data_IF_286007973793
#
_entry.id   IF_286007973793
#
_cell.length_a   1.000
_cell.length_b   1.000
_cell.length_c   1.000
_cell.angle_alpha   90.00
_cell.angle_beta   90.00
_cell.angle_gamma   90.00
#
_symmetry.space_group_name_H-M   'P 1'
#
loop_
_entity.id
_entity.type
_entity.pdbx_description
1 polymer ?
#
# COMPACT_ATOMS: atom_id res chain seq x y z
N UNK A 1 -16.45 16.66 48.80
CA UNK A 1 -16.34 16.20 46.84
C UNK A 1 -15.71 17.60 46.79
N UNK A 2 -14.74 17.19 45.97
CA UNK A 2 -13.56 18.19 45.53
C UNK A 2 -14.07 19.03 44.71
N UNK A 3 -14.09 20.40 44.42
CA UNK A 3 -15.19 21.45 43.37
C UNK A 3 -14.62 21.54 42.12
N UNK A 4 -12.99 21.18 41.90
CA UNK A 4 -11.95 20.98 40.85
C UNK A 4 -12.50 19.76 39.60
N UNK A 5 -13.05 18.73 40.00
CA UNK A 5 -13.32 17.48 39.45
C UNK A 5 -14.39 17.68 38.84
N UNK A 6 -15.45 18.69 39.04
CA UNK A 6 -16.98 18.81 38.31
C UNK A 6 -16.59 20.06 37.41
N UNK A 7 -14.80 21.08 37.49
CA UNK A 7 -14.88 22.14 36.08
C UNK A 7 -13.96 21.13 35.37
N UNK A 8 -12.96 20.13 35.87
CA UNK A 8 -12.85 19.18 35.17
C UNK A 8 -13.28 18.86 34.30
N UNK A 9 -14.29 17.85 34.37
CA UNK A 9 -15.43 16.69 33.78
C UNK A 9 -15.86 18.06 32.62
N UNK A 10 -16.63 19.32 33.13
CA UNK A 10 -16.64 20.45 32.48
C UNK A 10 -16.36 20.40 31.18
N UNK A 11 -14.83 21.15 31.40
CA UNK A 11 -13.77 21.09 30.43
C UNK A 11 -13.49 20.46 29.69
N UNK A 12 -13.34 19.31 30.26
CA UNK A 12 -13.13 17.86 29.10
C UNK A 12 -14.34 17.25 28.21
N UNK A 13 -15.75 18.44 28.52
CA UNK A 13 -16.56 18.09 27.22
C UNK A 13 -16.72 19.07 26.33
N UNK A 14 -15.52 19.99 26.12
CA UNK A 14 -15.12 21.40 25.59
C UNK A 14 -14.06 21.32 24.98
N UNK A 15 -13.23 20.67 25.75
CA UNK A 15 -11.77 21.03 25.31
C UNK A 15 -10.61 19.51 25.31
N UNK A 16 -9.79 20.03 24.29
CA UNK A 16 -8.96 18.28 24.28
C UNK A 16 -7.84 17.92 25.67
N UNK A 17 -7.84 19.61 26.06
CA UNK A 17 -6.35 19.20 27.04
C UNK A 17 -6.87 20.11 27.95
N UNK A 18 -7.03 19.83 29.89
CA UNK A 18 -6.89 20.49 30.62
C UNK A 18 -5.78 20.56 32.04
N UNK A 19 -4.69 21.30 32.35
CA UNK A 19 -3.93 21.48 32.70
C UNK A 19 -3.96 22.01 34.19
N UNK A 20 -4.08 21.22 35.47
CA UNK A 20 -4.08 21.32 36.99
C UNK A 20 -2.36 21.65 36.97
N UNK A 21 -2.32 22.55 37.22
CA UNK A 21 -1.12 23.32 38.00
C UNK A 21 -0.26 22.61 39.29
N UNK A 22 1.19 22.51 38.94
CA UNK A 22 2.03 21.64 39.88
C UNK A 22 1.51 19.95 40.00
N UNK A 23 0.50 19.50 39.13
CA UNK A 23 -0.38 18.15 39.01
C UNK A 23 0.33 17.51 38.27
N UNK A 24 -0.34 18.19 37.12
CA UNK A 24 -0.02 17.77 35.52
C UNK A 24 -1.56 18.28 34.46
N UNK A 25 -1.06 17.55 33.63
CA UNK A 25 -2.73 17.43 32.38
C UNK A 25 -3.35 16.95 32.10
N UNK A 26 -4.80 16.48 31.57
CA UNK A 26 -5.42 15.52 31.60
C UNK A 26 -5.73 16.06 29.72
N UNK A 27 -5.40 15.09 28.60
CA UNK A 27 -5.35 15.17 27.48
C UNK A 27 -6.00 14.30 26.88
N UNK A 28 -7.03 14.40 26.10
CA UNK A 28 -8.25 13.40 25.15
C UNK A 28 -7.44 13.09 24.33
N UNK A 29 -6.99 11.73 24.01
CA UNK A 29 -6.69 10.96 23.12
C UNK A 29 -8.01 10.25 22.44
N UNK A 30 -8.25 10.92 20.79
CA UNK A 30 -8.73 10.44 20.09
C UNK A 30 -8.17 8.74 18.96
N UNK A 31 -9.34 8.08 19.76
CA UNK A 31 -9.05 6.53 19.11
C UNK A 31 -10.10 6.66 17.86
N UNK A 32 -9.52 6.01 16.67
CA UNK A 32 -10.49 5.61 15.48
C UNK A 32 -11.59 4.71 15.74
N UNK A 33 -12.50 4.75 15.02
CA UNK A 33 -13.48 3.62 14.91
C UNK A 33 -13.27 2.21 14.61
N UNK A 34 -12.87 0.70 15.35
CA UNK A 34 -12.27 -0.06 15.32
C UNK A 34 -13.07 -1.34 15.05
N UNK A 35 -12.66 -2.32 14.82
CA UNK A 35 -13.39 -3.76 13.94
C UNK A 35 -12.63 -4.77 15.47
N UNK A 36 -13.42 -5.68 15.88
CA UNK A 36 -12.33 -6.32 16.83
C UNK A 36 -12.80 -7.58 16.18
N UNK A 37 -12.00 -8.33 15.36
CA UNK A 37 -12.51 -9.48 14.78
C UNK A 37 -13.15 -10.71 15.90
N UNK A 38 -12.07 -11.22 16.28
CA UNK A 38 -12.48 -11.90 17.30
C UNK A 38 -13.63 -11.95 18.26
N UNK A 39 -14.31 -11.05 18.43
CA UNK A 39 -15.07 -10.86 18.95
C UNK A 39 -16.36 -10.11 18.36
N UNK A 40 -16.50 -10.19 16.81
CA UNK A 40 -17.28 -9.46 16.06
C UNK A 40 -17.91 -7.91 15.90
N UNK A 41 -16.63 -7.41 17.13
CA UNK A 41 -17.16 -6.41 17.76
C UNK A 41 -16.59 -5.26 17.03
N UNK A 42 -17.98 -4.12 16.61
CA UNK A 42 -17.78 -2.68 16.06
C UNK A 42 -17.89 -1.56 17.14
N UNK A 43 -16.53 -0.79 17.64
CA UNK A 43 -16.36 0.04 18.59
C UNK A 43 -16.39 1.30 17.26
N UNK A 44 -17.09 2.45 18.17
CA UNK A 44 -17.05 3.62 17.58
C UNK A 44 -16.25 4.77 17.52
N UNK A 45 -15.88 5.33 16.54
CA UNK A 45 -14.61 6.78 17.33
C UNK A 45 -15.39 6.86 18.87
N UNK A 46 -14.03 7.24 19.77
CA UNK A 46 -14.06 7.28 21.01
C UNK A 46 -12.77 8.18 21.68
N UNK A 47 -12.88 8.94 22.56
CA UNK A 47 -11.80 10.12 23.24
C UNK A 47 -11.22 8.84 24.46
N UNK A 48 -10.34 9.18 24.72
CA UNK A 48 -9.90 8.20 25.96
C UNK A 48 -9.20 9.66 26.98
N UNK A 49 -9.12 8.97 28.16
CA UNK A 49 -8.53 10.21 29.24
C UNK A 49 -7.34 10.04 29.30
N UNK A 50 -6.48 10.38 28.67
CA UNK A 50 -5.04 10.46 29.13
C UNK A 50 -4.41 11.49 30.53
N UNK A 51 -3.74 10.84 31.15
CA UNK A 51 -2.87 11.77 32.31
C UNK A 51 -1.43 12.13 31.53
N UNK A 52 -0.51 13.38 32.07
CA UNK A 52 0.76 13.81 32.10
C UNK A 52 1.31 15.09 32.96
N UNK A 53 2.10 13.90 33.66
CA UNK A 53 2.50 15.06 34.98
C UNK A 53 3.26 16.19 34.44
N UNK A 54 4.20 15.52 33.28
CA UNK A 54 5.14 16.95 33.06
C UNK A 54 4.04 18.02 32.31
N UNK A 55 2.86 18.17 31.79
CA UNK A 55 2.17 19.15 32.09
C UNK A 55 1.94 20.28 32.95
N UNK A 56 2.78 21.01 33.18
CA UNK A 56 2.88 21.85 34.42
C UNK A 56 2.72 23.49 33.69
N UNK A 57 2.42 23.88 32.63
CA UNK A 57 2.08 24.98 32.04
C UNK A 57 0.92 25.60 32.16
N UNK A 58 0.08 26.79 32.72
CA UNK A 58 -1.57 26.67 32.52
C UNK A 58 -1.71 27.09 31.37
N UNK A 59 -3.22 26.46 31.27
CA UNK A 59 -3.69 26.94 29.97
C UNK A 59 -5.01 28.43 30.43
N UNK A 60 -4.65 28.42 31.84
CA UNK A 60 -5.92 29.43 32.05
C UNK A 60 -7.84 28.56 32.32
N UNK A 61 -7.94 27.42 31.50
CA UNK A 61 -8.84 27.01 31.32
C UNK A 61 -9.85 26.96 32.81
N UNK A 62 -8.99 26.77 33.67
CA UNK A 62 -9.43 26.35 35.41
C UNK A 62 -9.87 27.26 36.07
N UNK A 63 -8.84 28.40 35.98
CA UNK A 63 -9.22 29.51 36.57
C UNK A 63 -9.78 30.33 36.06
N UNK A 64 -10.42 30.27 34.26
CA UNK A 64 -11.61 30.80 34.27
C UNK A 64 -12.76 30.18 34.56
N UNK A 65 -13.20 28.86 34.82
CA UNK A 65 -13.97 28.26 35.41
C UNK A 65 -14.76 28.25 36.82
N UNK A 66 -13.16 28.67 37.01
CA UNK A 66 -13.65 29.13 38.62
C UNK A 66 -14.33 30.55 38.52
N UNK A 67 -14.05 31.54 38.00
CA UNK A 67 -14.26 32.73 37.56
C UNK A 67 -16.05 32.76 37.68
N UNK A 68 -15.97 31.71 36.14
CA UNK A 68 -17.66 31.96 35.83
C UNK A 68 -18.81 31.30 36.35
N UNK A 69 -17.91 30.59 36.75
CA UNK A 69 -19.02 29.72 37.86
C UNK A 69 -19.06 30.32 39.32
N UNK A 70 -17.93 30.52 40.05
CA UNK A 70 -18.17 31.74 41.39
C UNK A 70 -18.81 33.11 41.06
N UNK A 71 -18.28 33.89 40.41
CA UNK A 71 -18.59 34.95 40.18
C UNK A 71 -17.11 35.89 40.85
N UNK A 72 -15.96 35.39 40.90
CA UNK A 72 -14.47 35.29 41.38
C UNK A 72 -13.58 36.50 40.56
N UNK A 73 -12.93 37.44 40.99
CA UNK A 73 -11.81 38.11 39.76
C UNK A 73 -10.81 36.87 39.89
N UNK A 74 -9.73 36.68 38.94
CA UNK A 74 -8.54 36.20 38.40
C UNK A 74 -7.94 35.42 39.52
N UNK A 75 -7.20 36.29 40.72
CA UNK A 75 -6.61 35.95 41.98
C UNK A 75 -7.23 35.01 42.94
N UNK A 76 -8.63 35.46 43.13
CA UNK A 76 -9.23 34.52 44.06
C UNK A 76 -9.51 33.39 43.47
N UNK A 77 -10.21 33.55 42.15
CA UNK A 77 -9.49 31.89 41.18
C UNK A 77 -8.53 31.44 41.60
N UNK A 78 -7.80 31.60 41.36
CA UNK A 78 -6.23 30.98 41.23
C UNK A 78 -5.90 30.47 42.70
N UNK A 79 -6.42 31.40 44.06
CA UNK A 79 -6.32 30.75 45.07
C UNK A 79 -7.08 29.75 45.33
N UNK A 80 -8.92 29.53 44.98
CA UNK A 80 -9.32 28.41 45.29
C UNK A 80 -8.90 27.19 44.46
N UNK A 81 -8.20 27.58 43.32
CA UNK A 81 -7.97 26.26 42.52
C UNK A 81 -6.67 25.93 43.07
N UNK A 82 -5.87 26.95 44.03
CA UNK A 82 -4.86 26.23 44.70
C UNK A 82 -5.03 25.19 45.66
N UNK A 83 -6.09 26.13 46.62
CA UNK A 83 -6.62 25.06 47.61
C UNK A 83 -6.88 23.83 47.20
N UNK A 84 -8.01 23.74 45.89
CA UNK A 84 -8.49 22.86 45.68
C UNK A 84 -7.28 21.84 45.34
N UNK A 85 -6.47 21.75 44.43
CA UNK A 85 -4.93 21.20 44.36
C UNK A 85 -4.62 20.27 45.36
N UNK A 86 -3.97 21.44 46.22
CA UNK A 86 -3.54 20.66 47.46
C UNK A 86 -4.15 20.12 48.73
N UNK A 87 -6.01 19.92 48.25
CA UNK A 87 -6.51 19.18 49.15
C UNK A 87 -6.75 17.65 48.35
N UNK A 88 -6.32 17.85 46.88
CA UNK A 88 -6.29 16.53 46.00
C UNK A 88 -4.90 15.99 46.28
N UNK A 89 -3.94 16.53 46.42
CA UNK A 89 -2.70 16.24 46.78
C UNK A 89 -2.72 15.18 48.13
N UNK A 90 -3.05 16.00 48.82
CA UNK A 90 -3.25 15.50 50.36
C UNK A 90 -4.22 14.17 50.38
N UNK A 91 -5.02 14.48 50.08
CA UNK A 91 -6.23 13.27 49.75
C UNK A 91 -5.48 12.32 49.00
N UNK A 92 -4.51 11.93 47.84
CA UNK A 92 -4.05 11.04 47.17
C UNK A 92 -2.73 10.22 48.43
N UNK A 93 -2.13 11.57 48.78
CA UNK A 93 -0.80 11.03 49.68
C UNK A 93 -1.51 10.10 50.81
N UNK A 94 -2.63 10.76 51.67
CA UNK A 94 -3.36 9.97 52.88
C UNK A 94 -4.64 8.10 52.23
N UNK A 95 -5.04 8.75 51.18
CA UNK A 95 -5.88 7.42 50.63
C UNK A 95 -5.07 6.16 50.24
N UNK A 96 -4.01 6.70 49.59
CA UNK A 96 -3.29 5.70 48.20
C UNK A 96 -4.39 6.17 47.25
N UNK A 97 -5.58 6.70 47.34
CA UNK A 97 -5.90 6.19 45.63
C UNK A 97 -7.09 7.43 46.02
N UNK A 98 -7.33 7.95 44.68
CA UNK A 98 -8.53 8.72 44.67
C UNK A 98 -9.27 8.90 43.14
N UNK A 99 -10.89 9.13 43.73
CA UNK A 99 -11.70 9.23 42.11
C UNK A 99 -11.87 10.74 41.75
N UNK A 100 -11.70 10.43 40.23
CA UNK A 100 -12.10 11.60 39.53
C UNK A 100 -13.17 11.75 39.26
N UNK A 101 -14.76 11.27 39.60
CA UNK A 101 -16.34 10.54 38.51
C UNK A 101 -15.72 10.33 37.29
N UNK A 102 -15.84 10.81 36.56
CA UNK A 102 -15.90 9.92 34.93
C UNK A 102 -14.53 9.91 34.52
N UNK A 103 -13.50 10.83 34.67
CA UNK A 103 -12.34 10.72 34.44
C UNK A 103 -11.25 10.08 34.36
N UNK A 104 -11.46 9.34 35.56
CA UNK A 104 -10.62 8.16 36.26
C UNK A 104 -9.96 7.82 37.63
N UNK A 105 -9.13 7.20 37.90
CA UNK A 105 -8.97 6.98 39.50
C UNK A 105 -7.18 7.30 39.63
N UNK A 106 -6.65 7.78 40.25
CA UNK A 106 -5.49 7.72 40.47
C UNK A 106 -5.48 6.92 41.61
N UNK A 107 -4.32 5.81 42.02
CA UNK A 107 -3.40 5.49 43.18
C UNK A 107 -1.75 5.09 43.22
N UNK A 108 -1.55 5.43 43.85
CA UNK A 108 0.24 5.05 44.26
C UNK A 108 0.42 3.60 44.02
N UNK A 109 1.26 3.78 43.32
CA UNK A 109 2.16 2.42 43.11
C UNK A 109 2.90 1.30 44.49
N UNK A 110 3.21 0.88 44.31
CA UNK A 110 4.50 0.39 45.27
C UNK A 110 5.71 0.85 45.39
N UNK A 111 6.56 1.53 44.00
CA UNK A 111 7.30 2.08 43.91
C UNK A 111 7.13 3.69 44.30
N UNK A 112 6.18 4.04 45.16
CA UNK A 112 5.72 4.93 45.24
C UNK A 112 4.83 6.68 44.31
N UNK A 113 4.93 5.72 42.55
CA UNK A 113 4.49 5.84 41.43
C UNK A 113 3.14 6.64 41.58
N UNK A 114 2.50 8.03 40.95
CA UNK A 114 1.68 7.28 40.66
C UNK A 114 0.88 7.42 39.37
N UNK A 115 -0.42 6.42 39.11
CA UNK A 115 -0.74 5.78 38.49
C UNK A 115 -2.41 6.03 38.15
N UNK A 116 -2.09 6.78 36.74
CA UNK A 116 -3.96 7.06 36.68
C UNK A 116 -4.47 6.09 35.54
N UNK A 117 -5.57 5.43 36.28
CA UNK A 117 -6.24 4.52 35.55
C UNK A 117 -7.29 5.38 34.07
N UNK A 118 -7.64 5.53 33.21
CA UNK A 118 -8.65 5.95 33.09
C UNK A 118 -10.53 5.71 33.35
N UNK A 119 -11.33 6.52 33.39
CA UNK A 119 -12.78 6.02 33.27
C UNK A 119 -13.61 5.76 32.11
N UNK A 120 -14.65 6.08 32.62
CA UNK A 120 -15.95 5.86 31.27
C UNK A 120 -15.56 6.93 30.54
N UNK A 121 -14.51 7.22 29.55
CA UNK A 121 -14.83 8.40 28.45
C UNK A 121 -15.63 8.41 28.05
N UNK A 122 -16.48 7.33 27.75
CA UNK A 122 -17.27 7.60 26.44
C UNK A 122 -18.05 8.65 26.15
N UNK A 123 -18.55 9.70 27.50
CA UNK A 123 -19.04 10.94 27.39
C UNK A 123 -17.97 12.12 26.85
N UNK A 124 -16.93 12.47 26.60
CA UNK A 124 -16.19 13.12 26.21
C UNK A 124 -15.92 13.16 24.89
N UNK A 125 -16.74 12.44 23.95
CA UNK A 125 -16.85 12.53 22.46
C UNK A 125 -18.04 12.52 22.04
N UNK A 126 -18.23 13.96 22.11
CA UNK A 126 -19.35 15.19 21.30
C UNK A 126 -19.78 14.22 20.31
N UNK A 127 -18.83 14.15 19.40
CA UNK A 127 -18.97 13.83 17.86
C UNK A 127 -19.36 12.33 17.84
N UNK A 128 -19.35 11.16 18.89
CA UNK A 128 -20.18 9.78 18.76
C UNK A 128 -21.05 9.44 19.13
N UNK A 129 -21.43 10.76 20.60
CA UNK A 129 -22.32 11.11 21.49
C UNK A 129 -23.56 9.96 20.89
N UNK A 130 -23.79 9.36 21.53
CA UNK A 130 -25.08 8.06 21.15
C UNK A 130 -24.87 7.17 20.52
N UNK A 131 -23.51 6.58 20.20
CA UNK A 131 -23.01 5.95 19.03
C UNK A 131 -22.45 4.72 20.39
N UNK A 132 -23.20 3.59 19.92
CA UNK A 132 -22.68 2.05 21.13
C UNK A 132 -21.84 1.29 20.15
N UNK A 133 -21.00 0.66 20.69
CA UNK A 133 -20.23 -0.68 20.74
C UNK A 133 -21.23 -1.54 19.83
N UNK A 134 -21.09 -2.24 18.90
CA UNK A 134 -22.57 -3.21 18.86
C UNK A 134 -21.69 -4.77 17.73
N UNK A 135 -21.81 -6.05 17.82
CA UNK A 135 -21.72 -6.77 17.23
C UNK A 135 -22.73 -7.06 15.83
N UNK A 136 -21.87 -7.41 14.84
CA UNK A 136 -22.41 -7.89 13.88
C UNK A 136 -21.63 -9.03 13.23
N UNK A 137 -22.59 -10.14 12.79
CA UNK A 137 -22.14 -11.23 12.51
C UNK A 137 -21.69 -11.08 11.63
N UNK A 138 -20.16 -12.45 11.29
CA UNK A 138 -20.06 -12.81 9.78
C UNK A 138 -20.82 -12.98 8.75
N UNK A 139 -20.65 -12.88 7.54
CA UNK A 139 -21.70 -13.24 6.80
C UNK A 139 -20.95 -13.94 6.04
N UNK A 140 -21.61 -15.43 5.55
CA UNK A 140 -20.64 -16.59 4.84
C UNK A 140 -20.64 -16.21 3.42
N UNK A 141 -19.47 -16.53 2.97
CA UNK A 141 -18.86 -16.46 1.85
C UNK A 141 -19.82 -16.88 1.03
N UNK A 142 -19.63 -16.49 -0.25
CA UNK A 142 -20.27 -16.88 -1.51
C UNK A 142 -19.69 -17.80 -2.03
N UNK A 143 -18.87 -18.35 -1.69
CA UNK A 143 -18.27 -19.45 -2.51
C UNK A 143 -18.81 -20.38 -1.24
N UNK A 144 -18.63 -20.75 -0.18
CA UNK A 144 -19.29 -21.40 0.51
C UNK A 144 -20.60 -21.93 0.59
N UNK A 145 -22.23 -20.52 0.03
CA UNK A 145 -23.27 -20.59 -0.34
C UNK A 145 -23.20 -21.28 -1.67
N UNK A 146 -22.16 -21.05 -2.50
CA UNK A 146 -22.25 -21.55 -3.86
C UNK A 146 -22.01 -23.21 -3.60
N UNK A 147 -21.42 -23.29 -2.53
CA UNK A 147 -20.59 -24.78 -2.72
C UNK A 147 -21.91 -25.54 -2.25
N UNK A 148 -22.41 -25.40 -1.07
CA UNK A 148 -23.36 -25.74 -0.43
C UNK A 148 -24.65 -25.94 -1.45
N UNK A 149 -24.87 -25.16 -2.21
CA UNK A 149 -25.96 -24.94 -3.75
C UNK A 149 -25.64 -25.85 -4.48
N UNK A 150 -24.27 -26.08 -5.06
CA UNK A 150 -23.68 -26.99 -5.80
C UNK A 150 -23.60 -28.93 -5.32
N UNK A 151 -23.86 -28.66 -4.10
CA UNK A 151 -23.55 -30.10 -3.20
C UNK A 151 -25.40 -30.63 -3.07
N UNK A 152 -25.98 -29.35 -3.13
CA UNK A 152 -27.71 -29.93 -3.13
C UNK A 152 -28.00 -29.81 -4.41
N UNK A 153 -27.56 -29.05 -5.81
CA UNK A 153 -27.58 -29.14 -7.06
C UNK A 153 -27.63 -30.46 -8.18
N UNK A 154 -27.29 -31.33 -6.98
CA UNK A 154 -26.54 -32.63 -7.49
C UNK A 154 -25.90 -32.34 -8.79
N UNK A 155 -24.81 -33.48 -9.13
CA UNK A 155 -24.23 -34.10 -10.34
C UNK A 155 -24.98 -34.22 -11.92
N UNK A 156 -25.07 -33.15 -12.30
CA UNK A 156 -26.35 -33.61 -13.32
C UNK A 156 -25.79 -34.91 -14.45
N UNK A 157 -26.76 -35.85 -14.82
CA UNK A 157 -26.41 -37.35 -15.10
C UNK A 157 -25.77 -36.50 -16.65
N UNK A 158 -24.57 -37.27 -16.73
CA UNK A 158 -23.95 -37.00 -18.33
C UNK A 158 -25.37 -37.73 -19.12
N UNK A 159 -25.69 -37.03 -20.16
CA UNK A 159 -26.30 -37.47 -21.16
C UNK A 159 -25.65 -39.15 -21.63
N UNK A 160 -25.54 -40.55 -21.33
CA UNK A 160 -25.31 -41.23 -22.55
C UNK A 160 -25.87 -41.86 -23.44
N UNK A 161 -25.51 -41.01 -24.66
CA UNK A 161 -25.75 -40.78 -26.33
C UNK A 161 -25.37 -42.43 -26.41
N UNK A 162 -26.71 -43.26 -26.32
CA UNK A 162 -26.51 -44.31 -26.95
C UNK A 162 -26.63 -44.23 -28.81
N UNK A 163 -25.59 -44.99 -29.44
CA UNK A 163 -25.51 -44.40 -30.77
C UNK A 163 -25.79 -45.83 -31.41
N UNK A 164 -27.03 -46.52 -32.00
CA UNK A 164 -27.18 -47.73 -32.35
C UNK A 164 -26.32 -47.97 -33.51
N UNK A 165 -25.47 -48.63 -33.60
CA UNK A 165 -25.28 -49.30 -34.93
C UNK A 165 -25.44 -50.54 -35.47
N UNK A 166 -25.73 -50.67 -36.53
CA UNK A 166 -26.36 -51.82 -36.97
C UNK A 166 -25.77 -52.86 -37.11
N UNK A 167 -26.20 -54.03 -36.86
CA UNK A 167 -25.31 -55.20 -37.19
C UNK A 167 -24.63 -55.34 -38.67
N UNK A 168 -25.88 -55.17 -39.52
CA UNK A 168 -26.01 -55.01 -41.25
C UNK A 168 -24.58 -54.63 -41.59
N UNK A 169 -23.99 -53.29 -41.25
CA UNK A 169 -23.02 -52.38 -41.27
C UNK A 169 -22.05 -52.56 -40.95
N UNK A 170 -22.32 -53.64 -39.96
CA UNK A 170 -20.26 -54.09 -39.33
C UNK A 170 -20.09 -55.34 -40.10
N UNK A 171 -21.05 -55.99 -40.73
CA UNK A 171 -20.84 -57.49 -42.03
C UNK A 171 -20.46 -56.63 -43.17
N UNK A 172 -20.99 -56.07 -43.15
CA UNK A 172 -20.89 -55.04 -44.76
C UNK A 172 -18.94 -54.79 -45.08
N UNK A 173 -18.45 -53.97 -43.71
CA UNK A 173 -17.38 -53.86 -43.32
C UNK A 173 -16.28 -54.78 -43.58
N UNK A 174 -16.39 -55.97 -42.40
CA UNK A 174 -15.88 -57.19 -42.32
C UNK A 174 -15.64 -57.82 -43.69
N UNK A 175 -16.51 -57.73 -44.10
CA UNK A 175 -16.61 -58.73 -45.39
C UNK A 175 -15.85 -57.77 -46.88
N UNK A 176 -15.90 -56.44 -46.90
CA UNK A 176 -15.14 -55.52 -47.89
C UNK A 176 -13.59 -55.48 -47.48
N UNK A 177 -12.86 -55.47 -45.38
CA UNK A 177 -11.72 -55.61 -45.58
C UNK A 177 -11.30 -56.61 -45.91
N UNK A 178 -12.03 -57.88 -46.06
CA UNK A 178 -11.70 -59.59 -46.06
C UNK A 178 -11.05 -59.15 -48.00
N UNK A 179 -12.54 -58.97 -48.40
CA UNK A 179 -11.98 -58.67 -49.84
C UNK A 179 -10.91 -57.80 -50.52
N UNK A 180 -10.58 -57.19 -49.53
CA UNK A 180 -9.30 -56.09 -49.87
C UNK A 180 -7.90 -57.21 -49.94
N UNK A 181 -8.15 -57.99 -48.63
CA UNK A 181 -7.06 -58.19 -48.27
C UNK A 181 -6.57 -59.50 -49.10
N UNK A 182 -7.80 -60.21 -49.94
CA UNK A 182 -7.49 -61.14 -50.60
C UNK A 182 -7.03 -61.18 -51.48
N UNK A 183 -7.63 -59.65 -52.12
CA UNK A 183 -6.94 -58.96 -53.43
C UNK A 183 -5.10 -58.96 -53.39
N UNK A 184 -5.01 -58.63 -51.87
CA UNK A 184 -3.64 -57.93 -52.14
C UNK A 184 -2.42 -59.44 -51.55
N UNK A 185 -3.39 -61.09 -51.13
CA UNK A 185 -2.54 -61.90 -51.23
C UNK A 185 -2.75 -62.61 -52.78
N UNK A 186 -3.77 -62.60 -53.27
CA UNK A 186 -3.82 -63.05 -54.93
C UNK A 186 -3.02 -62.48 -55.94
N UNK A 187 -2.49 -61.10 -55.54
CA UNK A 187 -1.68 -59.90 -56.76
C UNK A 187 -0.53 -60.72 -56.89
N UNK A 188 -0.05 -61.46 -57.54
CA UNK A 188 1.48 -61.65 -58.17
C UNK A 188 2.62 -60.42 -58.59
N UNK A 189 3.47 -60.42 -57.38
CA UNK A 189 4.48 -59.48 -57.56
C UNK A 189 4.78 -59.12 -59.31
N UNK A 190 4.65 -58.40 -59.43
CA UNK A 190 5.01 -57.61 -60.53
C UNK A 190 7.01 -57.15 -60.79
N UNK A 191 7.58 -57.84 -60.95
CA UNK A 191 8.90 -57.66 -60.68
C UNK A 191 9.46 -57.07 -62.20
N UNK A 192 9.29 -56.69 -62.70
CA UNK A 192 9.53 -55.37 -64.15
C UNK A 192 8.76 -54.30 -63.99
N UNK A 193 9.29 -53.11 -63.78
CA UNK A 193 8.49 -51.64 -63.76
C UNK A 193 9.56 -50.88 -64.76
N UNK A 194 8.93 -50.80 -65.52
CA UNK A 194 9.27 -50.07 -66.48
C UNK A 194 9.07 -48.25 -66.38
N UNK A 195 10.38 -47.29 -65.32
CA UNK A 195 9.86 -46.62 -65.26
C UNK A 195 9.68 -45.59 -65.59
N UNK A 196 10.23 -46.19 -67.06
CA UNK A 196 10.09 -43.97 -68.50
C UNK A 196 8.48 -44.58 -68.98
N UNK A 197 8.07 -45.70 -68.99
CA UNK A 197 6.64 -46.09 -69.35
C UNK A 197 5.66 -45.04 -68.24
N UNK A 198 6.35 -44.54 -67.26
CA UNK A 198 5.25 -44.14 -66.00
C UNK A 198 4.70 -42.50 -66.48
N UNK A 199 4.03 -42.09 -67.02
CA UNK A 199 3.16 -40.54 -67.31
C UNK A 199 2.28 -39.94 -66.92
N UNK A 200 1.60 -41.17 -65.11
CA UNK A 200 0.65 -40.71 -64.68
C UNK A 200 0.70 -40.70 -63.37
N UNK A 201 1.31 -40.18 -62.26
CA UNK A 201 1.17 -39.69 -60.69
C UNK A 201 -0.09 -38.60 -60.25
N UNK A 202 -0.47 -39.29 -59.17
CA UNK A 202 -1.38 -37.93 -58.56
C UNK A 202 -0.49 -37.18 -57.16
N UNK A 203 0.96 -37.24 -57.45
CA UNK A 203 2.00 -36.42 -56.43
C UNK A 203 2.05 -35.53 -56.92
N UNK A 204 2.38 -34.28 -57.33
CA UNK A 204 3.24 -33.42 -57.36
C UNK A 204 5.19 -33.80 -57.26
N UNK A 205 5.70 -33.59 -58.08
CA UNK A 205 7.28 -34.17 -58.06
C UNK A 205 8.20 -33.23 -57.31
N UNK A 206 7.40 -31.65 -57.34
CA UNK A 206 7.91 -30.94 -56.60
C UNK A 206 8.15 -30.85 -54.81
N UNK A 207 7.43 -32.20 -54.30
CA UNK A 207 7.40 -32.50 -52.72
C UNK A 207 7.90 -33.63 -52.34
N UNK A 208 9.07 -34.14 -53.45
CA UNK A 208 9.77 -35.16 -52.93
C UNK A 208 11.06 -34.60 -53.01
N UNK A 209 11.67 -34.20 -52.06
CA UNK A 209 13.26 -34.14 -51.17
C UNK A 209 14.06 -35.62 -51.63
N UNK A 210 14.66 -35.72 -52.59
CA UNK A 210 15.57 -36.76 -52.59
C UNK A 210 16.78 -36.24 -52.53
N UNK A 211 17.44 -36.07 -51.20
CA UNK A 211 18.37 -36.12 -50.37
C UNK A 211 19.57 -36.86 -51.60
N UNK A 212 20.25 -36.23 -52.31
CA UNK A 212 21.37 -36.60 -53.04
C UNK A 212 22.56 -36.73 -51.98
N UNK A 213 22.82 -38.24 -51.80
CA UNK A 213 24.45 -38.25 -51.29
C UNK A 213 24.97 -38.86 -52.52
N UNK A 214 25.83 -38.12 -52.64
CA UNK A 214 26.88 -39.02 -53.25
C UNK A 214 27.88 -39.62 -52.90
N UNK A 215 28.61 -40.69 -52.89
CA UNK A 215 29.47 -42.28 -52.78
C UNK A 215 30.23 -41.65 -51.76
N UNK A 216 30.62 -42.15 -51.00
CA UNK A 216 31.80 -42.22 -49.97
C UNK A 216 32.82 -42.88 -51.09
N UNK A 217 34.04 -42.33 -50.46
CA UNK A 217 35.73 -42.97 -51.24
C UNK A 217 36.64 -43.09 -49.82
N UNK A 218 36.56 -44.50 -49.53
CA UNK A 218 37.82 -44.62 -48.53
C UNK A 218 38.79 -44.58 -48.84
N UNK A 219 40.01 -45.18 -48.45
CA UNK A 219 40.58 -45.48 -46.73
C UNK A 219 41.83 -43.98 -46.86
N UNK A 220 42.20 -43.74 -45.23
CA UNK A 220 43.87 -44.44 -44.53
C UNK A 220 43.75 -43.91 -43.16
N UNK A 221 44.52 -44.93 -42.76
CA UNK A 221 44.56 -45.22 -40.93
C UNK A 221 46.03 -43.88 -40.86
N UNK A 222 45.85 -43.69 -39.29
CA UNK A 222 47.17 -43.86 -38.53
C UNK A 222 46.88 -42.30 -37.41
N UNK A 223 46.36 -42.44 -36.35
CA UNK A 223 47.20 -42.37 -35.11
C UNK A 223 47.68 -41.46 -34.41
N UNK A 224 47.38 -40.73 -33.51
CA UNK A 224 48.12 -39.76 -32.24
C UNK A 224 48.41 -38.53 -32.22
N UNK A 225 47.94 -38.11 -31.17
CA UNK A 225 48.82 -36.98 -29.85
C UNK A 225 48.80 -35.64 -31.06
N UNK A 226 48.94 -34.31 -30.26
CA UNK A 226 48.27 -34.08 -28.60
C UNK A 226 48.75 -32.24 -28.77
N UNK A 227 47.94 -31.55 -27.85
CA UNK A 227 48.47 -30.22 -27.37
C UNK A 227 48.03 -28.97 -28.31
N UNK A 228 47.58 -27.89 -27.24
CA UNK A 228 47.31 -26.81 -27.24
C UNK A 228 47.02 -25.82 -28.46
N UNK A 229 46.38 -24.40 -28.38
CA UNK A 229 46.21 -23.53 -28.02
C UNK A 229 45.27 -22.70 -28.22
N UNK A 230 45.18 -21.24 -27.30
CA UNK A 230 44.16 -20.24 -27.67
C UNK A 230 42.61 -19.99 -28.11
N UNK A 231 41.54 -19.97 -27.47
CA UNK A 231 41.72 -17.92 -26.65
C UNK A 231 41.19 -16.77 -28.22
N UNK A 232 40.33 -17.07 -28.64
CA UNK A 232 39.16 -16.29 -28.21
C UNK A 232 38.82 -14.69 -28.34
N UNK A 233 37.81 -14.39 -29.04
CA UNK A 233 37.25 -13.03 -28.84
C UNK A 233 37.82 -11.69 -29.63
N UNK A 234 36.92 -11.07 -29.29
CA UNK A 234 37.01 -9.41 -29.70
C UNK A 234 36.88 -8.61 -31.10
N UNK A 235 35.83 -7.66 -30.76
CA UNK A 235 35.48 -7.27 -32.53
C UNK A 235 36.19 -5.79 -32.53
N UNK A 236 36.57 -5.42 -33.48
CA UNK A 236 36.09 -4.04 -33.72
C UNK A 236 34.82 -3.53 -34.96
N UNK A 237 34.30 -1.96 -35.28
CA UNK A 237 34.93 -1.28 -35.41
C UNK A 237 33.96 0.25 -35.36
N UNK A 238 34.31 1.45 -34.34
CA UNK A 238 33.86 2.95 -34.67
C UNK A 238 35.00 3.61 -35.36
N UNK A 239 33.95 4.68 -36.04
CA UNK A 239 34.92 5.90 -36.78
C UNK A 239 34.01 7.47 -36.87
N UNK A 240 34.47 8.29 -35.82
CA UNK A 240 35.20 9.35 -35.69
C UNK A 240 34.85 10.27 -37.15
N UNK A 241 34.85 11.58 -37.22
CA UNK A 241 36.16 12.47 -36.40
C UNK A 241 35.57 13.88 -35.68
N UNK A 242 36.07 14.68 -34.96
CA UNK A 242 35.70 16.44 -34.64
C UNK A 242 35.80 17.55 -35.39
N UNK A 243 36.45 18.23 -35.50
CA UNK A 243 36.46 19.43 -34.59
C UNK A 243 35.65 20.77 -35.03
N UNK A 244 35.71 21.92 -34.00
CA UNK A 244 35.80 23.18 -34.34
C UNK A 244 35.65 24.31 -33.15
N UNK A 245 36.38 25.03 -32.41
CA UNK A 245 36.84 25.73 -31.22
C UNK A 245 36.45 27.55 -31.09
N UNK A 246 36.72 27.79 -30.02
CA UNK A 246 37.32 29.13 -29.67
C UNK A 246 36.30 29.48 -28.80
N UNK A 247 37.09 29.52 -26.97
CA UNK A 247 36.82 31.01 -26.21
C UNK A 247 36.10 32.23 -26.27
N UNK A 248 35.91 31.90 -25.10
CA UNK A 248 36.16 32.97 -24.08
C UNK A 248 35.75 33.02 -22.27
N UNK A 249 36.59 33.23 -21.57
CA UNK A 249 36.50 33.91 -20.09
C UNK A 249 36.88 34.86 -19.75
N UNK A 250 36.94 35.93 -18.51
CA UNK A 250 36.28 35.51 -16.82
C UNK A 250 36.06 36.75 -16.55
N UNK A 251 35.15 36.91 -16.09
CA UNK A 251 35.17 37.76 -14.39
C UNK A 251 34.35 38.06 -13.35
N UNK A 252 35.05 38.72 -12.03
CA UNK A 252 34.14 39.02 -10.81
C UNK A 252 35.57 39.80 -10.41
N UNK A 253 34.80 40.95 -9.13
CA UNK A 253 34.20 40.60 -7.90
C UNK A 253 33.35 41.24 -7.42
N UNK A 254 32.52 40.74 -5.82
CA UNK A 254 32.47 41.76 -4.32
C UNK A 254 31.85 42.84 -4.74
N UNK A 255 30.71 43.27 -3.53
CA UNK A 255 30.90 44.38 -2.62
C UNK A 255 29.54 44.40 -1.54
N UNK A 256 29.93 43.49 -0.38
CA UNK A 256 29.24 44.02 1.27
C UNK A 256 28.45 45.58 1.06
N UNK A 257 27.53 45.11 1.65
CA UNK A 257 27.46 46.20 2.94
C UNK A 257 26.67 45.06 4.12
N UNK A 258 26.69 45.81 5.41
CA UNK A 258 26.36 45.28 6.61
C UNK A 258 25.33 46.17 7.50
N UNK A 259 24.86 45.66 8.48
CA UNK A 259 24.22 46.51 9.82
C UNK A 259 22.71 47.04 9.59
N UNK A 260 21.60 46.45 9.97
CA UNK A 260 20.55 46.96 10.74
C UNK A 260 19.61 45.61 11.37
N UNK A 261 19.26 45.32 13.36
CA UNK A 261 18.15 44.77 13.09
C UNK A 261 17.01 45.55 13.28
N UNK A 262 16.05 45.33 12.86
CA UNK A 262 14.72 45.73 13.67
C UNK A 262 13.65 44.59 13.31
N UNK A 263 13.43 44.17 14.92
CA UNK A 263 12.54 42.79 14.55
C UNK A 263 11.20 43.16 14.37
N UNK A 264 10.39 42.60 13.44
CA UNK A 264 8.92 42.64 13.47
C UNK A 264 8.27 40.90 13.80
N UNK A 265 7.22 41.08 14.95
CA UNK A 265 6.54 40.31 14.97
C UNK A 265 6.38 38.73 14.86
N UNK A 266 6.33 37.90 15.39
CA UNK A 266 6.02 36.26 15.41
C UNK A 266 4.42 36.01 14.98
N UNK A 267 4.23 36.04 13.76
CA UNK A 267 3.76 35.39 13.14
C UNK A 267 2.80 33.80 13.41
N UNK A 268 1.88 33.46 14.05
CA UNK A 268 1.13 32.14 14.14
C UNK A 268 1.45 31.13 13.37
N UNK A 269 1.96 30.18 13.93
CA UNK A 269 2.76 29.02 13.61
C UNK A 269 1.42 28.10 12.53
N UNK A 270 0.62 28.46 11.82
CA UNK A 270 -0.08 27.82 11.06
C UNK A 270 0.60 26.33 10.85
N UNK A 271 0.47 25.41 10.83
CA UNK A 271 0.95 23.85 10.37
C UNK A 271 0.85 23.60 8.60
N UNK A 272 2.24 24.11 8.25
CA UNK A 272 2.58 23.95 6.66
C UNK A 272 1.80 22.90 6.25
N UNK A 273 0.82 22.76 5.60
CA UNK A 273 0.20 22.10 4.93
C UNK A 273 0.81 21.79 4.00
N UNK A 274 1.62 20.31 3.44
CA UNK A 274 2.49 20.27 2.16
C UNK A 274 1.42 19.21 1.13
N UNK A 275 1.37 19.74 -0.07
CA UNK A 275 0.85 18.84 -1.51
C UNK A 275 1.50 18.25 -1.81
N UNK A 276 1.81 16.96 -1.98
CA UNK A 276 2.43 15.72 -2.87
C UNK A 276 1.58 15.38 -3.92
N UNK A 277 2.25 15.22 -4.97
CA UNK A 277 1.06 14.60 -6.35
C UNK A 277 1.74 13.07 -6.53
N UNK A 278 0.82 12.09 -6.48
CA UNK A 278 1.20 10.70 -6.57
C UNK A 278 1.23 10.72 -7.93
N UNK A 279 1.90 9.66 -8.45
CA UNK A 279 1.84 9.12 -9.66
C UNK A 279 2.05 7.66 -10.22
N UNK A 280 2.32 6.97 -9.22
CA UNK A 280 1.97 5.68 -8.90
C UNK A 280 2.63 5.27 -7.45
N UNK A 281 1.64 4.25 -7.23
CA UNK A 281 1.95 3.09 -6.21
C UNK A 281 1.75 1.78 -6.08
N UNK A 282 3.20 1.16 -5.64
CA UNK A 282 3.03 -0.30 -5.81
C UNK A 282 3.25 -0.81 -4.57
N UNK A 283 2.99 -2.11 -4.36
CA UNK A 283 3.24 -3.20 -3.18
C UNK A 283 4.96 -4.07 -3.19
N UNK A 284 5.55 -3.46 -3.73
CA UNK A 284 7.14 -4.16 -4.20
C UNK A 284 7.89 -2.94 -3.95
N UNK A 285 9.22 -2.85 -3.62
CA UNK A 285 10.02 -1.87 -3.97
C UNK A 285 10.67 -2.15 -5.47
N UNK A 286 10.85 -3.39 -5.96
CA UNK A 286 11.60 -3.42 -7.33
C UNK A 286 10.73 -2.49 -8.32
N UNK A 287 8.83 -3.47 -8.02
CA UNK A 287 8.01 -2.56 -9.52
C UNK A 287 8.51 -0.92 -9.13
N UNK A 288 8.40 -0.24 -7.48
CA UNK A 288 8.47 1.13 -7.70
C UNK A 288 10.28 1.77 -8.39
N UNK A 289 10.99 1.09 -8.03
CA UNK A 289 12.03 1.29 -8.95
C UNK A 289 12.37 1.15 -10.03
N UNK A 290 11.49 0.29 -10.67
CA UNK A 290 11.67 0.04 -12.12
C UNK A 290 10.45 0.99 -13.10
N UNK A 291 9.22 1.49 -11.75
CA UNK A 291 8.37 2.92 -12.72
C UNK A 291 9.57 4.19 -12.36
N UNK A 292 10.33 4.03 -11.64
CA UNK A 292 11.32 5.36 -11.24
C UNK A 292 11.96 5.39 -12.45
N UNK A 293 12.95 4.25 -13.04
CA UNK A 293 13.85 4.20 -14.11
C UNK A 293 13.02 4.60 -15.37
N UNK A 294 12.15 4.17 -15.58
CA UNK A 294 10.77 4.50 -16.82
C UNK A 294 10.19 5.73 -16.40
N UNK A 295 10.56 6.78 -15.57
CA UNK A 295 10.38 8.26 -15.91
C UNK A 295 11.00 9.18 -15.99
N UNK A 296 10.39 10.14 -16.98
CA UNK A 296 11.32 11.21 -18.04
C UNK A 296 11.36 12.11 -17.20
N UNK A 297 12.83 12.64 -16.41
CA UNK A 297 13.14 13.53 -15.75
C UNK A 297 12.87 14.78 -16.54
N UNK A 298 12.55 15.02 -17.72
CA UNK A 298 11.96 16.42 -18.00
C UNK A 298 10.94 16.64 -17.83
N UNK A 299 9.59 15.68 -17.34
CA UNK A 299 8.39 15.73 -17.23
C UNK A 299 7.96 15.74 -15.81
N UNK A 300 9.36 14.74 -14.84
CA UNK A 300 8.63 15.21 -13.94
C UNK A 300 10.44 15.51 -13.17
N UNK A 301 10.45 16.35 -12.86
CA UNK A 301 11.95 16.91 -12.39
C UNK A 301 12.13 16.47 -10.91
N UNK A 302 10.87 16.30 -9.77
CA UNK A 302 11.41 16.02 -8.05
C UNK A 302 10.87 14.68 -8.20
N UNK A 303 11.04 13.37 -8.92
CA UNK A 303 10.62 12.23 -8.68
C UNK A 303 11.15 11.94 -7.29
N UNK A 304 10.22 11.01 -6.05
CA UNK A 304 10.86 10.90 -4.95
C UNK A 304 9.73 9.57 -4.51
N UNK A 305 10.29 8.69 -3.78
CA UNK A 305 9.81 7.67 -3.55
C UNK A 305 9.53 7.13 -2.00
N UNK A 306 8.36 7.01 -1.35
CA UNK A 306 7.86 7.53 0.34
C UNK A 306 7.05 5.90 0.21
N UNK A 307 7.59 5.26 1.03
CA UNK A 307 6.46 4.13 2.01
C UNK A 307 5.33 4.57 2.45
N UNK A 308 4.51 4.38 2.08
CA UNK A 308 3.19 4.64 3.53
C UNK A 308 2.08 3.29 3.13
N UNK A 309 1.43 2.79 4.15
CA UNK A 309 0.30 1.95 4.74
C UNK A 309 0.88 0.49 3.73
N UNK A 310 1.86 0.00 3.73
CA UNK A 310 2.52 -0.83 3.04
C UNK A 310 2.89 -0.85 2.04
N UNK A 311 3.11 0.67 1.34
CA UNK A 311 2.77 0.79 -0.14
C UNK A 311 3.98 1.45 -0.33
N UNK A 312 4.86 1.47 -1.39
CA UNK A 312 5.58 2.21 -2.28
C UNK A 312 4.99 3.58 -2.60
N UNK A 313 4.86 4.74 -2.70
CA UNK A 313 4.41 5.61 -3.28
C UNK A 313 5.16 6.20 -4.09
N UNK A 314 5.35 7.01 -5.52
CA UNK A 314 5.93 7.61 -6.19
C UNK A 314 5.04 9.19 -6.27
N UNK A 315 5.77 9.73 -6.44
CA UNK A 315 5.57 11.60 -6.34
C UNK A 315 6.03 11.77 -6.73
N UNK A 316 5.39 12.83 -7.65
CA UNK A 316 6.40 13.72 -9.29
C UNK A 316 6.80 14.69 -8.57
N UNK A 317 6.45 15.70 -8.09
CA UNK A 317 6.55 17.23 -7.31
C UNK A 317 5.96 17.06 -5.64
N UNK A 318 6.60 18.53 -5.01
CA UNK A 318 5.59 18.95 -3.82
C UNK A 318 5.93 20.13 -3.79
N UNK A 319 4.54 20.55 -3.57
CA UNK A 319 4.54 22.25 -3.31
C UNK A 319 3.58 22.54 -1.92
N UNK A 320 3.74 23.87 -1.71
CA UNK A 320 3.77 24.57 -0.43
C UNK A 320 2.20 25.20 -0.69
N UNK A 321 1.89 25.17 -1.68
CA UNK A 321 0.11 25.62 -2.15
C UNK A 321 -0.44 24.95 -2.51
N UNK A 322 -2.35 24.66 -2.68
CA UNK A 322 -2.86 23.86 -3.06
C UNK A 322 -3.06 24.42 -4.58
N UNK A 323 -3.39 25.56 -4.93
CA UNK A 323 -3.75 26.20 -6.74
C UNK A 323 -2.32 25.40 -7.76
N UNK A 324 -1.20 25.62 -6.74
CA UNK A 324 0.14 25.38 -7.87
C UNK A 324 0.15 23.63 -7.98
N UNK A 325 -0.36 23.17 -6.94
CA UNK A 325 -0.39 21.76 -7.16
C UNK A 325 -1.23 21.17 -8.65
N UNK A 326 -2.77 21.49 -8.30
CA UNK A 326 -3.86 21.53 -8.62
C UNK A 326 -3.37 21.72 -10.45
N UNK A 327 -2.47 22.76 -10.10
CA UNK A 327 -2.07 23.32 -11.50
C UNK A 327 -1.43 22.26 -12.12
N UNK A 328 0.14 21.83 -11.73
CA UNK A 328 0.68 21.29 -12.25
C UNK A 328 0.17 19.81 -12.16
N UNK A 329 -0.74 19.16 -11.57
CA UNK A 329 -1.57 17.92 -11.64
C UNK A 329 -2.54 17.59 -12.88
N UNK A 330 -3.31 19.27 -13.33
CA UNK A 330 -3.40 19.31 -14.91
C UNK A 330 -2.54 19.21 -15.73
N UNK A 331 -1.92 20.08 -15.88
CA UNK A 331 -0.59 19.37 -17.02
C UNK A 331 -0.16 18.12 -17.01
N UNK A 332 0.25 17.46 -16.07
CA UNK A 332 0.44 15.81 -15.93
C UNK A 332 -0.30 14.89 -16.19
N UNK A 333 -2.15 15.14 -15.86
CA UNK A 333 -2.68 14.53 -16.63
C UNK A 333 -2.71 14.55 -17.92
N UNK A 334 -2.58 15.46 -19.06
CA UNK A 334 -2.60 15.52 -20.30
C UNK A 334 -1.43 14.02 -20.87
N UNK A 335 -0.97 13.88 -19.89
CA UNK A 335 0.24 12.68 -20.79
C UNK A 335 -0.61 11.45 -20.27
N UNK A 336 -0.44 10.62 -21.44
CA UNK A 336 -1.26 9.17 -21.11
C UNK A 336 -0.87 8.08 -19.80
N UNK A 337 0.42 8.52 -19.60
CA UNK A 337 1.03 7.94 -18.52
C UNK A 337 0.58 8.37 -17.49
N UNK A 338 0.04 9.33 -16.96
CA UNK A 338 -0.19 10.23 -15.75
C UNK A 338 -1.48 10.55 -15.47
N UNK A 339 -2.36 9.60 -16.07
CA UNK A 339 -3.95 10.40 -16.00
C UNK A 339 -4.55 10.11 -14.87
N UNK A 340 -3.77 9.00 -14.20
CA UNK A 340 -4.94 8.77 -12.77
C UNK A 340 -3.70 9.37 -12.00
N UNK A 341 -2.87 10.48 -11.72
CA UNK A 341 -2.32 10.84 -11.12
C UNK A 341 -3.07 11.88 -9.88
N UNK A 342 -2.56 11.98 -8.43
CA UNK A 342 -3.59 12.56 -7.54
C UNK A 342 -3.18 13.54 -6.57
N UNK A 343 -3.56 14.12 -5.67
CA UNK A 343 -3.05 14.79 -4.90
C UNK A 343 -3.38 13.89 -3.47
N UNK A 344 -1.83 14.57 -2.44
CA UNK A 344 -1.76 13.79 -1.50
C UNK A 344 -1.77 14.87 -0.24
N UNK A 345 -2.45 15.06 0.61
CA UNK A 345 -2.04 16.22 1.68
C UNK A 345 -1.99 15.86 2.82
N UNK A 346 -0.51 16.18 3.24
CA UNK A 346 -0.06 15.76 4.30
C UNK A 346 0.30 17.44 5.60
N UNK A 347 -0.02 16.59 6.62
CA UNK A 347 -0.31 18.14 7.72
C UNK A 347 1.20 17.77 8.29
#
# INVERSE_FOLDING_TARGET
>A
MLRIITHIERLLLTHDCVILPKFGGFVLQTLPATYQEEKHLFRPMRKEVMFNVTLQHTDGLLSESYMQTYGVDYRKAQLMLEEDIEALNVSLEQDKRITLGRIGTFSIGEEGQTIFTPGDSGVFNANSYGLSSFHFPVLRSLEEEREEVALLAGKKKKDVFYIPVSRKLIRVVVASVAAVALFFVVSTPVKEVNLSAYTASFVPTEMINYRFEEPISQPEEIQISQVDEMVAEVTPKIEATKETEIAKTPSVPEVRKEVAVPAPKAELVATKKMYHIVIASFPTEEQANEYISGVDRTQCKNVSKVVRDGKYRIYADKFNNRADAESYMATLRKIEKYKDAWLFISR
#
